data_IF_968926613401
#
_entry.id   IF_968926613401
#
_cell.length_a   1.000
_cell.length_b   1.000
_cell.length_c   1.000
_cell.angle_alpha   90.00
_cell.angle_beta   90.00
_cell.angle_gamma   90.00
#
_symmetry.space_group_name_H-M   'P 1'
#
loop_
_entity.id
_entity.type
_entity.pdbx_description
1 polymer ?
#
# COMPACT_ATOMS: atom_id res chain seq x y z
N UNK A 1 -19.79 -14.44 26.87
CA UNK A 1 -19.16 -13.06 27.36
C UNK A 1 -18.14 -13.14 26.60
N UNK A 2 -17.98 -12.94 25.06
CA UNK A 2 -16.54 -13.03 24.67
C UNK A 2 -15.56 -11.78 24.79
N UNK A 3 -14.34 -11.24 25.42
CA UNK A 3 -13.87 -10.22 25.82
C UNK A 3 -13.73 -10.11 24.81
N UNK A 4 -13.38 -8.71 24.89
CA UNK A 4 -12.89 -7.86 23.49
C UNK A 4 -11.57 -7.95 23.42
N UNK A 5 -11.11 -8.44 21.96
CA UNK A 5 -10.32 -8.52 21.58
C UNK A 5 -9.06 -7.39 21.73
N UNK A 6 -7.77 -7.81 22.93
CA UNK A 6 -6.54 -6.66 23.01
C UNK A 6 -6.41 -6.15 21.41
N UNK A 7 -6.41 -6.92 20.73
CA UNK A 7 -5.85 -6.57 19.55
C UNK A 7 -6.35 -5.44 18.09
N UNK A 8 -7.33 -4.94 18.90
CA UNK A 8 -7.73 -3.49 18.51
C UNK A 8 -7.24 -2.04 18.88
N UNK A 9 -6.54 -2.17 20.08
CA UNK A 9 -5.52 -1.31 20.51
C UNK A 9 -4.19 -0.58 19.43
N UNK A 10 -4.18 -1.44 19.01
CA UNK A 10 -2.40 -1.74 17.92
C UNK A 10 -3.11 -1.05 16.94
N UNK A 11 -1.94 0.13 16.28
CA UNK A 11 -2.23 0.59 14.73
C UNK A 11 -2.04 -0.55 13.96
N UNK A 12 -2.82 -0.80 12.46
CA UNK A 12 -2.54 -1.73 12.01
C UNK A 12 -1.59 -0.84 10.87
N UNK A 13 -0.68 -1.55 10.12
CA UNK A 13 0.33 -1.12 9.22
C UNK A 13 0.14 -2.07 8.16
N UNK A 14 -0.24 -2.02 6.49
CA UNK A 14 -0.83 -2.78 5.74
C UNK A 14 0.97 -2.57 5.04
N UNK A 15 1.73 -3.66 4.60
CA UNK A 15 2.39 -3.08 3.11
C UNK A 15 1.82 -3.91 2.01
N UNK A 16 2.02 -3.20 1.35
CA UNK A 16 1.81 -3.76 -0.30
C UNK A 16 3.40 -4.30 -0.77
N UNK A 17 3.21 -5.26 -1.07
CA UNK A 17 4.52 -6.13 -1.80
C UNK A 17 4.14 -5.81 -3.39
N UNK A 18 4.79 -5.17 -4.51
CA UNK A 18 4.16 -5.09 -5.39
C UNK A 18 5.13 -6.25 -6.70
N UNK A 19 6.58 -6.39 -5.92
CA UNK A 19 6.98 -7.18 -6.74
C UNK A 19 7.13 -8.31 -7.16
N UNK A 20 7.26 -8.76 -8.17
CA UNK A 20 7.22 -10.21 -8.75
C UNK A 20 8.07 -11.26 -8.16
N UNK A 21 9.18 -10.33 -7.87
CA UNK A 21 10.40 -11.58 -7.33
C UNK A 21 10.56 -11.26 -5.68
N UNK A 22 10.33 -12.52 -4.99
CA UNK A 22 10.41 -12.69 -3.40
C UNK A 22 11.60 -12.03 -3.21
N UNK A 23 11.72 -11.21 -1.99
CA UNK A 23 12.96 -11.18 -1.40
C UNK A 23 13.88 -10.43 -2.27
N UNK A 24 12.87 -9.40 -3.01
CA UNK A 24 13.98 -8.45 -3.55
C UNK A 24 14.35 -7.36 -2.76
N UNK A 25 14.44 -6.12 -3.68
CA UNK A 25 15.35 -5.22 -2.94
C UNK A 25 13.98 -4.32 -2.74
N UNK A 26 12.77 -4.05 -3.36
CA UNK A 26 11.36 -3.56 -2.58
C UNK A 26 10.81 -4.14 -1.85
N UNK A 27 11.19 -5.48 -1.46
CA UNK A 27 10.62 -6.50 -0.11
C UNK A 27 11.43 -6.20 0.88
N UNK A 28 13.07 -6.36 0.63
CA UNK A 28 13.76 -5.97 1.64
C UNK A 28 13.49 -5.05 2.45
N UNK A 29 13.34 -3.72 1.65
CA UNK A 29 12.96 -2.37 2.37
C UNK A 29 11.97 -2.37 3.00
N UNK A 30 10.93 -3.10 2.61
CA UNK A 30 9.07 -2.73 2.92
C UNK A 30 9.24 -3.28 4.52
N UNK A 31 10.48 -5.05 4.46
CA UNK A 31 10.27 -5.58 5.81
C UNK A 31 11.16 -4.46 6.79
N UNK A 32 11.94 -3.51 6.34
CA UNK A 32 12.69 -2.94 7.27
C UNK A 32 11.31 -2.05 7.87
N UNK A 33 10.95 -1.12 7.16
CA UNK A 33 9.80 -0.35 7.21
C UNK A 33 8.88 -0.81 8.44
N UNK A 34 8.49 -2.35 8.06
CA UNK A 34 7.35 -2.74 9.07
C UNK A 34 8.46 -3.24 10.00
N UNK A 35 9.67 -3.68 10.28
CA UNK A 35 9.87 -4.23 11.46
C UNK A 35 10.28 -2.45 12.32
N UNK A 36 10.28 -1.58 11.76
CA UNK A 36 10.35 0.02 12.14
C UNK A 36 9.47 -0.08 13.40
N UNK A 37 7.66 -0.20 12.40
CA UNK A 37 6.96 0.41 12.67
C UNK A 37 6.34 -0.66 14.14
N UNK A 38 6.59 -2.23 13.97
CA UNK A 38 7.16 -3.06 15.06
C UNK A 38 7.27 -2.76 16.12
N UNK A 39 8.73 -2.27 16.25
CA UNK A 39 9.74 -2.26 17.13
C UNK A 39 8.80 -0.67 17.87
N UNK A 40 7.96 0.21 17.44
CA UNK A 40 7.19 1.50 17.63
C UNK A 40 5.71 0.95 18.24
N UNK A 41 5.54 -0.60 18.63
CA UNK A 41 4.10 -1.27 19.09
C UNK A 41 3.22 -1.32 17.69
N UNK A 42 3.31 -0.96 16.98
CA UNK A 42 2.30 -1.30 15.33
C UNK A 42 2.26 -2.88 14.95
N UNK A 43 0.87 -3.05 14.99
CA UNK A 43 0.54 -4.44 14.43
C UNK A 43 0.89 -4.57 12.70
N UNK A 44 1.86 -5.21 12.42
CA UNK A 44 1.98 -5.07 10.88
C UNK A 44 1.57 -6.79 9.79
N UNK A 45 1.38 -6.31 8.78
CA UNK A 45 0.87 -6.97 8.03
C UNK A 45 1.43 -7.32 6.67
N UNK A 46 1.78 -7.96 5.47
CA UNK A 46 2.44 -7.95 4.18
C UNK A 46 1.35 -8.73 3.16
N UNK A 47 0.59 -8.09 2.13
CA UNK A 47 0.00 -8.62 0.96
C UNK A 47 1.15 -8.34 0.40
N UNK A 48 1.68 -9.85 -0.73
CA UNK A 48 2.22 -9.59 -1.64
C UNK A 48 1.34 -10.04 -2.86
N UNK A 49 1.37 -8.82 -3.70
CA UNK A 49 0.13 -8.69 -4.78
C UNK A 49 0.53 -9.90 -6.13
N UNK A 50 1.55 -10.06 -6.38
CA UNK A 50 1.79 -11.54 -7.31
C UNK A 50 1.79 -13.01 -6.73
N UNK A 51 1.25 -12.76 -5.54
CA UNK A 51 1.10 -14.29 -5.13
C UNK A 51 -0.73 -13.92 -4.86
N UNK A 52 -1.91 -13.28 -5.36
CA UNK A 52 -3.01 -13.12 -5.11
C UNK A 52 -3.73 -13.25 -6.40
N UNK A 53 -4.56 -13.56 -6.84
CA UNK A 53 -5.34 -13.46 -7.86
C UNK A 53 -5.76 -12.40 -8.11
N UNK A 54 -5.71 -11.09 -9.03
CA UNK A 54 -6.61 -9.99 -9.40
C UNK A 54 -6.46 -10.37 -10.58
N UNK A 55 -7.54 -10.39 -11.22
CA UNK A 55 -8.14 -9.91 -12.74
C UNK A 55 -7.92 -8.79 -13.52
N UNK A 56 -7.26 -8.04 -14.03
CA UNK A 56 -7.74 -7.01 -14.88
C UNK A 56 -9.14 -6.00 -14.59
N UNK A 57 -9.17 -4.93 -14.51
CA UNK A 57 -10.18 -4.08 -14.83
C UNK A 57 -10.35 -4.64 -16.13
N UNK A 58 -11.84 -4.88 -16.31
CA UNK A 58 -12.61 -4.99 -17.95
C UNK A 58 -13.47 -4.07 -18.15
N UNK A 59 -13.71 -2.88 -17.54
CA UNK A 59 -13.84 -1.80 -17.70
C UNK A 59 -15.03 -1.64 -18.37
N UNK A 60 -16.29 -2.20 -17.29
CA UNK A 60 -17.71 -2.91 -17.71
C UNK A 60 -18.46 -1.86 -16.76
N UNK A 61 -17.94 -0.96 -16.20
CA UNK A 61 -18.54 -0.05 -15.54
C UNK A 61 -19.77 0.17 -14.80
N UNK A 62 -20.36 -1.46 -13.91
CA UNK A 62 -21.16 -1.81 -13.24
C UNK A 62 -21.40 -0.97 -12.05
N UNK A 63 -19.74 -1.11 -11.58
CA UNK A 63 -19.33 -0.80 -10.46
C UNK A 63 -20.14 1.24 -9.77
N UNK A 64 -20.03 1.69 -10.97
CA UNK A 64 -20.48 3.45 -11.02
C UNK A 64 -21.72 3.24 -10.13
N UNK A 65 -22.74 2.19 -10.48
CA UNK A 65 -24.30 2.02 -9.36
C UNK A 65 -24.37 1.48 -8.37
N UNK A 66 -23.17 0.44 -8.08
CA UNK A 66 -23.27 -0.31 -6.91
C UNK A 66 -22.35 0.31 -5.56
N UNK A 67 -20.85 0.82 -6.22
CA UNK A 67 -19.61 0.89 -5.37
C UNK A 67 -18.97 -0.72 -5.43
N UNK A 68 -19.29 -1.55 -6.36
CA UNK A 68 -18.90 -3.36 -6.05
C UNK A 68 -18.23 -3.81 -7.68
N UNK A 69 -17.10 -3.75 -7.26
CA UNK A 69 -16.26 -4.90 -8.43
C UNK A 69 -17.35 -6.05 -8.90
N UNK A 70 -17.63 -6.70 -10.13
CA UNK A 70 -18.91 -7.91 -10.61
C UNK A 70 -17.44 -9.25 -10.75
N UNK A 71 -15.90 -8.94 -10.49
CA UNK A 71 -15.24 -9.80 -10.43
C UNK A 71 -14.98 -10.10 -9.21
N UNK A 72 -15.41 -11.55 -8.83
CA UNK A 72 -15.38 -11.84 -7.59
C UNK A 72 -13.68 -12.59 -7.39
N UNK A 73 -13.16 -11.88 -6.65
CA UNK A 73 -11.33 -13.06 -6.35
C UNK A 73 -10.68 -11.83 -5.51
N UNK A 74 -9.23 -12.16 -5.26
CA UNK A 74 -8.91 -11.69 -4.19
C UNK A 74 -8.82 -9.97 -3.97
N UNK A 75 -8.96 -9.15 -4.81
CA UNK A 75 -9.33 -8.04 -5.18
C UNK A 75 -9.74 -7.28 -3.87
N UNK A 76 -11.38 -8.10 -3.37
CA UNK A 76 -12.18 -7.52 -2.36
C UNK A 76 -11.91 -7.36 -1.06
N UNK A 77 -11.15 -8.84 -0.54
CA UNK A 77 -10.15 -8.85 0.30
C UNK A 77 -8.96 -8.28 0.61
N UNK A 78 -7.69 -7.86 -0.06
CA UNK A 78 -7.05 -6.89 -0.17
C UNK A 78 -7.89 -5.53 -0.10
N UNK A 79 -8.72 -4.74 -0.97
CA UNK A 79 -9.20 -3.47 -0.63
C UNK A 79 -9.57 -3.21 0.50
N UNK A 80 -10.71 -3.83 1.01
CA UNK A 80 -11.28 -4.07 2.57
C UNK A 80 -9.93 -4.10 3.78
N UNK A 81 -9.05 -5.11 3.77
CA UNK A 81 -7.66 -4.95 4.23
C UNK A 81 -7.20 -3.09 4.64
N UNK A 82 -7.42 -3.10 3.53
CA UNK A 82 -6.43 -1.38 3.21
C UNK A 82 -7.52 -0.58 3.91
N UNK A 83 -8.83 -1.00 3.74
CA UNK A 83 -9.54 0.36 4.60
C UNK A 83 -9.26 -0.03 5.99
N UNK A 84 -9.35 -0.95 6.50
CA UNK A 84 -9.09 -1.29 7.84
C UNK A 84 -7.79 -0.47 8.60
N UNK A 85 -6.73 -0.65 7.60
CA UNK A 85 -5.63 0.07 7.62
C UNK A 85 -5.56 1.70 8.72
N UNK A 86 -4.60 1.44 9.49
CA UNK A 86 -4.07 2.66 9.72
C UNK A 86 -3.09 3.50 9.15
N UNK A 87 -2.21 2.50 8.77
CA UNK A 87 -1.07 3.53 7.49
C UNK A 87 -1.45 1.83 6.60
N UNK A 88 -0.78 2.59 5.50
CA UNK A 88 -0.35 1.66 3.89
C UNK A 88 0.84 2.13 3.38
N UNK A 89 1.84 1.00 3.27
CA UNK A 89 3.03 1.41 2.78
C UNK A 89 3.20 0.00 1.08
N UNK A 90 3.10 1.50 0.31
CA UNK A 90 2.82 0.75 -1.12
C UNK A 90 4.39 0.35 -1.89
N UNK A 91 4.84 -0.63 -1.80
CA UNK A 91 6.25 -0.94 -2.32
C UNK A 91 6.34 -1.71 -3.16
N UNK A 92 7.06 -0.88 -4.00
CA UNK A 92 7.17 -1.25 -5.95
C UNK A 92 8.30 -1.27 -6.23
N UNK A 93 9.12 -2.22 -7.23
CA UNK A 93 10.17 -1.43 -8.13
C UNK A 93 9.62 -0.73 -9.06
N UNK A 94 10.57 0.19 -9.79
CA UNK A 94 9.98 0.97 -11.32
C UNK A 94 10.38 -0.07 -12.31
N UNK A 95 9.53 -0.74 -13.29
CA UNK A 95 9.28 -1.05 -14.51
C UNK A 95 8.50 -0.14 -15.32
N UNK A 96 9.26 0.42 -16.27
CA UNK A 96 9.30 0.98 -17.45
C UNK A 96 8.55 2.37 -17.04
N UNK A 97 9.06 2.65 -16.02
CA UNK A 97 8.61 4.05 -15.09
C UNK A 97 7.39 4.37 -14.31
N UNK A 98 6.98 2.89 -14.05
CA UNK A 98 5.67 2.54 -13.40
C UNK A 98 5.59 1.48 -12.58
N UNK A 99 4.66 0.95 -12.21
CA UNK A 99 4.62 -0.19 -11.14
C UNK A 99 3.87 -1.05 -12.16
N UNK A 100 4.67 -2.45 -11.53
CA UNK A 100 4.50 -3.94 -12.51
C UNK A 100 3.07 -4.05 -12.48
N UNK A 101 2.59 -5.52 -13.37
CA UNK A 101 1.66 -5.61 -14.09
C UNK A 101 0.51 -6.07 -13.06
N UNK A 102 1.21 -6.81 -11.90
CA UNK A 102 0.31 -7.30 -10.66
C UNK A 102 -0.32 -6.35 -9.90
N UNK A 103 0.66 -5.45 -9.87
CA UNK A 103 0.04 -3.88 -8.69
C UNK A 103 -0.54 -3.37 -9.77
N UNK A 104 -0.66 -3.28 -11.06
CA UNK A 104 -1.24 -2.62 -11.89
C UNK A 104 -2.78 -2.96 -12.33
N UNK A 105 -2.73 -4.43 -12.41
CA UNK A 105 -4.07 -4.49 -12.34
C UNK A 105 -4.88 -4.52 -11.05
N UNK A 106 -4.19 -4.78 -9.73
CA UNK A 106 -5.19 -4.55 -8.46
C UNK A 106 -5.23 -2.89 -8.46
N UNK A 107 -4.61 -1.73 -9.08
CA UNK A 107 -4.85 -0.62 -8.86
C UNK A 107 -5.67 0.10 -9.69
N UNK A 108 -6.16 -1.07 -11.05
CA UNK A 108 -7.24 -0.16 -11.93
C UNK A 108 -8.13 -0.80 -11.73
N UNK A 109 -8.67 -2.28 -10.81
CA UNK A 109 -9.69 -2.41 -10.20
C UNK A 109 -10.32 -1.58 -9.07
N UNK A 110 -9.25 -0.61 -8.38
CA UNK A 110 -10.03 0.59 -7.34
C UNK A 110 -10.39 1.81 -8.30
N UNK A 111 -11.42 1.52 -9.52
CA UNK A 111 -12.22 1.94 -9.74
C UNK A 111 -13.94 2.04 -9.05
N UNK A 112 -13.81 0.74 -8.89
CA UNK A 112 -15.44 0.09 -7.56
C UNK A 112 -14.56 1.02 -6.79
N UNK A 113 -13.19 1.08 -5.77
CA UNK A 113 -13.62 1.89 -4.52
C UNK A 113 -13.79 3.31 -4.48
N UNK A 114 -13.17 4.15 -5.93
CA UNK A 114 -13.63 5.41 -6.33
C UNK A 114 -14.74 5.47 -6.37
N UNK A 115 -16.05 4.68 -7.08
CA UNK A 115 -17.35 4.40 -7.19
C UNK A 115 -18.07 4.58 -6.17
N UNK A 116 -17.74 3.14 -4.81
CA UNK A 116 -18.10 3.80 -3.60
C UNK A 116 -17.76 4.43 -2.88
N UNK A 117 -16.83 5.19 -2.76
CA UNK A 117 -16.10 6.72 -2.35
C UNK A 117 -17.64 7.56 -3.23
N UNK A 118 -17.64 7.32 -4.33
CA UNK A 118 -18.50 8.66 -4.85
C UNK A 118 -20.11 8.82 -4.47
N UNK A 119 -20.47 7.23 -4.19
CA UNK A 119 -22.07 6.88 -3.64
C UNK A 119 -21.95 7.02 -1.79
N UNK A 120 -20.93 7.04 -1.49
CA UNK A 120 -20.67 7.25 0.44
C UNK A 120 -20.85 8.86 0.31
N UNK A 121 -20.10 9.57 -0.64
CA UNK A 121 -20.15 10.90 -0.17
C UNK A 121 -21.39 11.68 -0.13
N UNK A 122 -22.12 10.92 -1.54
CA UNK A 122 -23.59 11.69 -1.75
C UNK A 122 -24.27 11.29 -0.43
N UNK A 123 -24.34 10.49 0.45
CA UNK A 123 -25.16 9.84 1.39
C UNK A 123 -24.29 10.86 2.70
N UNK A 124 -23.24 11.64 2.52
CA UNK A 124 -22.54 12.34 3.67
C UNK A 124 -21.89 11.11 4.70
N UNK A 125 -21.53 10.35 4.07
CA UNK A 125 -20.25 9.37 4.77
C UNK A 125 -18.99 8.89 3.83
N UNK A 126 -18.16 8.50 4.72
CA UNK A 126 -16.40 8.09 4.27
C UNK A 126 -16.69 6.96 4.20
N UNK A 127 -15.66 6.05 3.47
CA UNK A 127 -15.35 4.58 3.54
C UNK A 127 -15.02 4.29 4.96
N UNK A 128 -13.85 5.34 5.62
CA UNK A 128 -13.30 5.08 6.98
C UNK A 128 -14.58 5.39 8.46
N UNK A 129 -13.86 5.07 9.52
CA UNK A 129 -14.85 5.42 10.27
C UNK A 129 -14.17 7.51 10.50
N UNK A 130 -15.27 7.98 11.11
CA UNK A 130 -15.29 9.23 11.43
C UNK A 130 -13.89 9.57 12.13
N UNK A 131 -13.40 10.77 12.09
CA UNK A 131 -12.39 11.19 12.71
C UNK A 131 -10.66 10.18 12.76
N UNK A 132 -11.10 9.03 11.87
CA UNK A 132 -9.83 8.23 11.33
C UNK A 132 -9.10 8.60 10.05
N UNK A 133 -7.64 9.33 10.25
CA UNK A 133 -6.89 9.20 9.19
C UNK A 133 -6.26 7.83 8.75
N UNK A 134 -5.86 7.67 7.57
CA UNK A 134 -4.99 6.55 7.69
C UNK A 134 -3.92 7.09 6.31
N UNK A 135 -2.44 6.91 7.40
CA UNK A 135 -1.67 7.67 6.55
C UNK A 135 -0.85 6.41 5.13
N UNK A 136 -0.24 7.30 3.93
CA UNK A 136 0.43 6.56 2.81
C UNK A 136 1.37 6.73 2.58
N UNK A 137 2.31 5.38 2.30
CA UNK A 137 4.12 5.21 1.96
C UNK A 137 3.97 4.88 0.65
N UNK A 138 4.93 5.70 -0.03
CA UNK A 138 5.52 5.07 -1.57
C UNK A 138 6.57 5.00 -1.08
N UNK A 139 6.59 3.72 -0.82
CA UNK A 139 8.58 2.65 -1.32
C UNK A 139 8.81 2.54 -2.95
N UNK A 140 9.69 3.42 -3.56
CA UNK A 140 10.07 3.08 -4.84
C UNK A 140 11.71 2.60 -5.29
N UNK A 141 11.38 1.71 -5.86
CA UNK A 141 12.82 0.58 -5.47
C UNK A 141 13.27 0.85 -7.74
N UNK A 142 14.38 1.73 -8.00
CA UNK A 142 14.90 1.72 -9.28
C UNK A 142 16.23 1.26 -9.90
N UNK A 143 16.14 0.49 -10.41
CA UNK A 143 17.81 -0.05 -10.99
C UNK A 143 18.72 1.33 -12.23
N UNK A 144 18.10 1.97 -12.37
CA UNK A 144 18.65 2.86 -12.83
C UNK A 144 18.74 3.88 -12.15
N UNK A 145 20.37 4.68 -11.72
CA UNK A 145 20.60 5.56 -11.35
C UNK A 145 20.10 6.89 -11.61
N UNK A 146 18.92 7.50 -12.87
CA UNK A 146 18.50 8.11 -12.71
C UNK A 146 16.93 7.93 -13.79
N UNK A 147 16.53 7.19 -12.66
CA UNK A 147 14.82 7.05 -12.25
C UNK A 147 14.10 8.20 -13.11
N UNK A 148 13.19 7.84 -13.71
CA UNK A 148 11.69 8.96 -13.42
C UNK A 148 10.73 7.99 -12.80
N UNK A 149 10.51 8.34 -11.42
CA UNK A 149 9.26 8.21 -10.75
C UNK A 149 8.10 8.77 -10.69
N UNK A 150 7.97 9.52 -11.57
CA UNK A 150 6.87 10.45 -11.40
C UNK A 150 5.45 9.66 -11.86
N UNK A 151 5.74 8.98 -13.23
CA UNK A 151 4.69 7.97 -13.61
C UNK A 151 4.16 6.80 -12.18
N UNK A 152 5.12 6.44 -11.55
CA UNK A 152 4.49 5.73 -10.64
C UNK A 152 3.79 6.47 -9.37
N UNK A 153 4.66 7.32 -9.04
CA UNK A 153 4.22 8.35 -8.45
C UNK A 153 2.13 8.87 -7.97
N UNK A 154 2.37 9.28 -9.22
CA UNK A 154 1.01 9.78 -9.92
C UNK A 154 -0.17 8.41 -10.19
N UNK A 155 0.38 7.27 -10.54
CA UNK A 155 -0.33 5.98 -10.23
C UNK A 155 -1.03 5.72 -8.67
N UNK A 156 0.28 5.55 -7.82
CA UNK A 156 -0.32 5.30 -6.31
C UNK A 156 -0.70 6.77 -5.72
N UNK A 157 -0.25 7.79 -5.89
CA UNK A 157 -1.36 8.91 -5.45
C UNK A 157 -3.05 8.85 -5.79
N UNK A 158 -2.91 8.26 -6.89
CA UNK A 158 -4.52 8.02 -7.58
C UNK A 158 -5.04 6.83 -6.74
N UNK A 159 -4.27 5.76 -6.21
CA UNK A 159 -4.96 4.82 -5.24
C UNK A 159 -4.90 5.18 -3.96
N UNK A 160 -4.20 6.18 -4.09
CA UNK A 160 -4.18 6.52 -2.40
C UNK A 160 -5.64 7.63 -2.16
N UNK A 161 -5.72 8.34 -3.24
CA UNK A 161 -6.98 9.14 -3.22
C UNK A 161 -8.37 8.03 -3.38
N UNK A 162 -8.00 6.92 -4.06
CA UNK A 162 -9.99 6.51 -4.24
C UNK A 162 -9.75 5.71 -2.92
N UNK A 163 -8.72 5.56 -2.24
CA UNK A 163 -8.81 4.96 -0.95
C UNK A 163 -8.96 5.41 0.25
N UNK A 164 -8.90 6.56 0.16
CA UNK A 164 -8.97 7.82 1.72
C UNK A 164 -7.59 7.90 2.01
N UNK A 165 -6.53 7.25 1.56
CA UNK A 165 -5.32 7.23 2.20
C UNK A 165 -4.83 8.47 1.76
N UNK A 166 -4.04 9.02 2.87
CA UNK A 166 -2.97 10.46 2.88
C UNK A 166 -1.90 10.08 2.72
N UNK A 167 -1.59 10.97 1.39
CA UNK A 167 -0.15 10.78 1.29
C UNK A 167 1.32 11.22 2.38
N UNK A 168 1.68 10.78 2.92
CA UNK A 168 2.31 11.25 4.31
C UNK A 168 3.90 11.35 4.11
N UNK A 169 4.29 10.34 3.33
CA UNK A 169 6.06 10.37 3.26
C UNK A 169 6.30 9.25 1.96
N UNK A 170 7.65 8.74 1.56
CA UNK A 170 8.53 8.33 0.50
C UNK A 170 9.55 8.06 0.88
N UNK A 171 10.08 6.85 0.50
CA UNK A 171 10.96 6.43 0.21
C UNK A 171 11.60 5.86 -1.51
N UNK A 172 12.06 6.71 -2.20
CA UNK A 172 12.81 6.50 -3.41
C UNK A 172 14.18 6.21 -3.25
N UNK A 173 14.33 5.20 -4.13
CA UNK A 173 15.63 4.71 -4.04
C UNK A 173 16.17 4.08 -5.64
N UNK A 174 17.04 4.12 -5.86
CA UNK A 174 18.21 4.42 -7.16
C UNK A 174 19.45 3.28 -7.22
N UNK A 175 19.43 2.96 -8.13
CA UNK A 175 21.03 2.35 -8.36
C UNK A 175 20.87 0.75 -7.56
N UNK A 176 19.62 0.16 -7.45
CA UNK A 176 19.71 -1.40 -7.23
C UNK A 176 19.34 -2.14 -7.80
N UNK A 177 20.31 -2.96 -8.54
CA UNK A 177 20.13 -3.43 -9.93
C UNK A 177 20.01 -4.90 -9.65
N UNK A 178 20.53 -5.54 -9.11
CA UNK A 178 20.97 -6.83 -8.43
C UNK A 178 20.05 -7.34 -7.34
N UNK A 179 19.29 -8.47 -7.72
CA UNK A 179 18.45 -9.12 -6.44
C UNK A 179 19.24 -8.50 -4.96
N UNK A 180 18.53 -8.57 -4.44
CA UNK A 180 19.29 -8.42 -2.69
C UNK A 180 20.08 -7.41 -2.30
N UNK A 181 20.58 -6.69 -3.14
CA UNK A 181 21.46 -5.51 -3.03
C UNK A 181 20.98 -4.57 -1.47
N UNK A 182 19.97 -4.10 -1.76
CA UNK A 182 19.49 -3.88 -0.52
C UNK A 182 19.78 -4.41 0.51
N UNK A 183 19.83 -5.51 0.87
CA UNK A 183 20.05 -6.23 2.13
C UNK A 183 21.66 -6.03 2.56
N UNK A 184 22.62 -5.37 1.91
CA UNK A 184 23.88 -5.21 2.25
C UNK A 184 24.29 -3.36 2.60
N UNK A 185 23.01 -2.79 2.49
CA UNK A 185 23.09 -1.34 2.33
C UNK A 185 22.76 -1.47 3.85
N UNK A 186 23.41 -1.36 5.05
CA UNK A 186 22.85 -0.65 6.31
C UNK A 186 22.58 0.62 6.93
N UNK A 187 22.97 1.48 6.15
CA UNK A 187 22.31 3.11 6.60
C UNK A 187 20.80 2.91 5.57
N UNK A 188 21.08 2.25 4.54
CA UNK A 188 19.93 2.68 3.93
C UNK A 188 18.45 1.67 4.63
N UNK A 189 18.90 0.32 5.14
CA UNK A 189 17.77 -0.21 5.98
C UNK A 189 17.56 0.70 7.28
N UNK A 190 18.17 1.32 7.89
CA UNK A 190 18.21 1.93 8.99
C UNK A 190 17.40 3.24 8.89
N UNK A 191 17.30 3.38 7.08
CA UNK A 191 16.83 4.52 7.47
C UNK A 191 15.29 4.21 6.97
N UNK A 192 14.88 3.41 6.83
CA UNK A 192 13.43 1.90 5.88
C UNK A 192 13.38 2.26 7.62
N UNK A 193 14.00 1.43 8.51
CA UNK A 193 13.42 1.49 10.01
C UNK A 193 13.26 2.53 11.03
N UNK A 194 13.90 3.69 10.43
CA UNK A 194 13.54 5.14 11.17
C UNK A 194 11.94 5.62 10.06
N UNK A 195 12.20 5.56 9.05
CA UNK A 195 10.33 5.73 8.64
C UNK A 195 9.66 5.14 8.97
N UNK A 196 9.19 3.61 9.45
CA UNK A 196 8.46 3.10 9.91
C UNK A 196 7.73 3.44 11.36
N UNK A 197 9.47 3.66 12.02
CA UNK A 197 8.90 4.03 13.75
C UNK A 197 8.40 5.13 13.63
N UNK A 198 9.02 6.04 13.00
CA UNK A 198 7.90 7.55 12.86
C UNK A 198 6.35 7.80 12.02
N UNK A 199 6.37 6.29 11.48
CA UNK A 199 4.93 6.14 10.73
C UNK A 199 3.89 6.17 11.85
N UNK A 200 4.71 4.89 12.71
CA UNK A 200 3.98 4.33 13.56
C UNK A 200 3.78 5.06 14.93
N UNK A 201 4.35 6.49 15.05
CA UNK A 201 4.18 7.65 15.78
C UNK A 201 3.21 8.56 15.02
N UNK A 202 2.99 8.84 14.29
CA UNK A 202 2.22 9.70 13.40
C UNK A 202 0.83 8.97 13.22
N UNK A 203 0.61 8.00 13.57
CA UNK A 203 -0.63 7.33 13.59
C UNK A 203 -1.43 7.29 15.06
N UNK A 204 -0.56 7.12 16.13
CA UNK A 204 -0.78 7.32 17.12
C UNK A 204 -1.33 9.07 17.91
N UNK A 205 -0.57 10.01 16.89
CA UNK A 205 -1.16 11.55 17.50
C UNK A 205 -2.30 11.34 16.82
#
# INVERSE_FOLDING_TARGET
MTEPSQDRDQPLVVGLAASTRRGGNSDTLLRAVLDGAEACGARTETIVLAARAVAPCIGCQRCQATGECVIADDFQQIRDRLLDADAVIFATPIYFWNVPSPAKAYIDRNQSTGARKALARKEGRSLRPAGRTTLGVILAVAADPTPKFAGAKQTLEALFRSNEITAWDELLVTGLFGPGEAASQEDLLARARDLGGRLAEAIGD
#
